data_IF_535417916154
#
_entry.id   IF_535417916154
#
_cell.length_a   1.000
_cell.length_b   1.000
_cell.length_c   1.000
_cell.angle_alpha   90.00
_cell.angle_beta   90.00
_cell.angle_gamma   90.00
#
_symmetry.space_group_name_H-M   'P 1'
#
loop_
_entity.id
_entity.type
_entity.pdbx_description
1 polymer ?
#
# COMPACT_ATOMS: atom_id res chain seq x y z
N UNK A 1 10.65 -6.44 3.43
CA UNK A 1 10.22 -5.31 2.79
C UNK A 1 10.74 -3.72 2.92
N UNK A 2 10.24 -3.47 4.04
CA UNK A 2 10.56 -2.10 4.25
C UNK A 2 12.15 -1.80 4.52
N UNK A 3 12.95 -2.59 5.32
CA UNK A 3 14.55 -2.96 5.60
C UNK A 3 15.11 -2.34 4.18
N UNK A 4 14.32 -3.22 3.19
CA UNK A 4 15.15 -3.11 1.70
C UNK A 4 14.71 -1.81 1.11
N UNK A 5 13.77 -1.41 0.97
CA UNK A 5 13.02 -0.12 0.49
C UNK A 5 13.82 1.29 1.61
N UNK A 6 14.26 1.40 2.59
CA UNK A 6 15.10 2.03 3.24
C UNK A 6 16.45 1.91 2.69
N UNK A 7 16.99 1.22 2.53
CA UNK A 7 18.38 0.65 1.78
C UNK A 7 18.37 0.92 0.37
N UNK A 8 17.26 1.17 -0.23
CA UNK A 8 17.21 1.63 -1.49
C UNK A 8 17.35 3.09 -1.76
N UNK A 9 16.85 3.44 -0.97
CA UNK A 9 16.26 5.15 -0.90
C UNK A 9 17.70 5.64 0.49
N UNK A 10 18.30 5.43 0.99
CA UNK A 10 19.26 5.94 1.94
C UNK A 10 20.71 6.44 0.70
N UNK A 11 21.24 7.83 0.89
CA UNK A 11 22.72 7.70 0.35
C UNK A 11 23.54 7.54 1.09
N UNK A 12 24.44 7.16 0.66
CA UNK A 12 25.90 6.76 1.71
C UNK A 12 26.02 7.98 2.49
N UNK A 13 26.70 7.53 3.53
CA UNK A 13 26.76 8.67 4.60
C UNK A 13 25.22 9.15 5.56
N UNK A 14 24.43 8.75 4.95
CA UNK A 14 22.78 9.07 5.65
C UNK A 14 23.03 8.79 6.87
N UNK A 15 22.43 9.29 8.06
CA UNK A 15 22.38 8.22 9.49
C UNK A 15 21.11 7.24 9.44
N UNK A 16 21.01 6.44 9.67
CA UNK A 16 20.04 5.13 9.46
C UNK A 16 18.58 5.51 10.39
N UNK A 17 17.71 6.73 10.03
CA UNK A 17 17.14 7.03 10.77
C UNK A 17 15.74 6.53 9.98
N UNK A 18 15.08 6.35 10.69
CA UNK A 18 13.23 6.20 10.23
C UNK A 18 12.91 7.38 9.62
N UNK A 19 13.05 7.32 8.64
CA UNK A 19 12.59 8.29 7.55
C UNK A 19 11.03 8.37 7.32
N UNK A 20 10.68 6.56 7.11
CA UNK A 20 9.51 5.91 5.88
C UNK A 20 10.42 5.50 5.06
N UNK A 21 9.25 4.87 4.22
CA UNK A 21 9.68 4.35 2.94
C UNK A 21 9.06 4.72 2.04
N UNK A 22 8.83 5.06 0.36
CA UNK A 22 7.87 5.18 -0.31
C UNK A 22 7.79 4.31 -1.50
N UNK A 23 6.36 3.84 -1.81
CA UNK A 23 6.01 2.94 -3.08
C UNK A 23 5.81 3.59 -3.98
N UNK A 24 6.93 4.35 -3.98
CA UNK A 24 6.91 4.86 -5.92
C UNK A 24 7.91 4.08 -6.33
N UNK A 25 7.76 3.59 -7.75
CA UNK A 25 8.68 3.54 -8.86
C UNK A 25 9.51 4.56 -9.00
N UNK A 26 10.92 4.28 -8.77
CA UNK A 26 12.03 5.68 -9.13
C UNK A 26 11.79 6.19 -10.38
N UNK A 27 12.05 7.19 -11.07
CA UNK A 27 11.89 7.67 -12.28
C UNK A 27 13.53 7.57 -12.27
N UNK A 28 14.06 7.67 -13.58
CA UNK A 28 15.65 8.35 -13.79
C UNK A 28 16.05 9.53 -13.21
N UNK A 29 16.71 8.89 -12.19
CA UNK A 29 17.46 10.15 -11.03
C UNK A 29 16.81 10.10 -9.76
N UNK A 30 15.59 9.12 -9.41
CA UNK A 30 15.18 9.41 -8.35
C UNK A 30 15.45 7.47 -7.73
N UNK A 31 15.28 6.94 -6.54
CA UNK A 31 16.17 6.03 -6.15
C UNK A 31 14.95 5.02 -5.78
N UNK A 32 15.17 3.78 -6.55
CA UNK A 32 14.84 2.72 -6.63
C UNK A 32 14.00 2.49 -5.13
N UNK A 33 12.03 2.31 -5.01
CA UNK A 33 11.77 2.27 -3.86
C UNK A 33 10.63 0.88 -3.54
N UNK A 34 9.86 0.71 -3.21
CA UNK A 34 9.00 -0.10 -2.51
C UNK A 34 8.33 -1.25 -3.87
N UNK A 35 7.72 -0.62 -5.01
CA UNK A 35 7.70 -2.09 -6.01
C UNK A 35 8.26 -2.21 -6.17
N UNK A 36 9.76 -1.77 -6.14
CA UNK A 36 11.23 -2.64 -6.79
C UNK A 36 11.47 -3.68 -6.17
N UNK A 37 11.55 -3.00 -4.70
CA UNK A 37 12.16 -4.27 -3.30
C UNK A 37 11.31 -5.54 -3.90
N UNK A 38 9.90 -5.28 -4.27
CA UNK A 38 8.87 -6.43 -4.42
C UNK A 38 9.45 -7.07 -5.90
N UNK A 39 9.66 -6.55 -6.55
CA UNK A 39 9.86 -6.91 -8.02
C UNK A 39 11.63 -7.67 -7.74
N UNK A 40 12.68 -7.29 -6.84
CA UNK A 40 14.00 -7.42 -7.37
C UNK A 40 14.13 -8.04 -6.14
N UNK A 41 13.07 -8.46 -4.62
CA UNK A 41 13.62 -9.18 -4.13
C UNK A 41 12.67 -10.27 -3.61
N UNK A 42 11.58 -9.68 -3.66
CA UNK A 42 10.36 -10.57 -2.91
C UNK A 42 9.99 -10.09 -1.72
N UNK A 43 9.31 -11.21 -1.31
CA UNK A 43 8.23 -10.97 0.24
C UNK A 43 8.17 -12.06 0.84
N UNK A 44 9.51 -12.18 1.65
CA UNK A 44 8.95 -13.53 2.88
C UNK A 44 7.47 -13.92 3.50
N UNK A 45 7.09 -14.73 3.95
CA UNK A 45 5.67 -14.87 4.53
C UNK A 45 6.00 -13.85 6.27
N UNK A 46 5.04 -13.67 6.55
CA UNK A 46 5.07 -13.01 7.84
C UNK A 46 5.51 -13.80 9.04
N UNK A 47 5.14 -15.00 9.06
CA UNK A 47 5.50 -15.73 10.38
C UNK A 47 7.36 -15.93 10.41
N UNK A 48 7.89 -15.74 9.10
CA UNK A 48 9.53 -16.26 9.15
C UNK A 48 10.48 -14.80 9.37
N UNK A 49 9.13 -13.37 9.08
CA UNK A 49 10.04 -12.35 9.75
C UNK A 49 8.75 -11.54 9.75
N UNK A 50 8.34 -11.57 11.50
CA UNK A 50 7.13 -10.85 11.81
C UNK A 50 7.49 -9.25 11.72
N UNK A 51 6.51 -8.51 12.20
CA UNK A 51 6.37 -7.34 11.87
C UNK A 51 6.71 -7.23 13.44
N UNK A 52 7.78 -6.12 13.82
CA UNK A 52 8.38 -5.62 15.34
C UNK A 52 8.70 -4.40 14.35
N UNK A 53 8.37 -3.29 15.25
CA UNK A 53 9.06 -1.83 14.90
C UNK A 53 10.52 -2.19 15.37
N UNK A 54 10.65 -2.56 16.39
CA UNK A 54 12.64 -2.19 17.27
C UNK A 54 12.92 -2.81 16.10
N UNK A 55 12.80 -4.29 15.36
CA UNK A 55 14.24 -4.55 14.34
C UNK A 55 13.63 -4.05 13.16
N UNK A 56 13.23 -2.47 12.90
CA UNK A 56 13.14 -1.76 11.51
C UNK A 56 14.65 -1.87 10.84
N UNK A 57 15.53 -1.74 11.73
CA UNK A 57 16.90 -1.48 11.14
C UNK A 57 17.71 -2.74 10.97
N UNK A 58 17.09 -3.97 11.19
CA UNK A 58 17.95 -5.54 11.25
C UNK A 58 17.61 -5.89 9.98
N UNK A 59 18.42 -6.53 9.57
CA UNK A 59 18.88 -6.89 8.51
C UNK A 59 18.14 -8.34 8.51
N UNK A 60 16.78 -8.59 7.44
CA UNK A 60 16.56 -10.26 7.57
C UNK A 60 17.37 -10.79 7.57
N UNK A 61 16.89 -12.28 8.16
CA UNK A 61 17.74 -13.48 7.44
C UNK A 61 18.13 -14.06 6.61
N UNK A 62 18.76 -14.62 6.25
CA UNK A 62 19.13 -15.42 4.53
C UNK A 62 18.12 -16.16 4.14
N UNK A 63 17.34 -17.07 5.16
CA UNK A 63 15.97 -17.75 4.61
C UNK A 63 15.21 -17.29 4.07
N UNK A 64 14.88 -15.78 4.85
CA UNK A 64 14.19 -14.30 4.17
C UNK A 64 14.19 -14.47 3.28
N UNK A 65 15.29 -14.23 2.94
CA UNK A 65 15.57 -14.14 1.62
C UNK A 65 15.63 -15.07 0.58
N UNK A 66 15.82 -16.50 0.44
CA UNK A 66 15.44 -17.57 0.04
C UNK A 66 14.19 -17.66 -0.27
N UNK A 67 12.96 -17.38 0.53
CA UNK A 67 11.97 -17.54 0.41
C UNK A 67 11.05 -16.28 -0.25
N UNK A 68 11.89 -15.01 -0.52
CA UNK A 68 11.45 -13.95 -0.68
C UNK A 68 11.45 -13.92 -2.03
N UNK A 69 12.62 -14.61 -2.72
CA UNK A 69 12.90 -15.23 -4.15
C UNK A 69 11.84 -15.80 -4.90
N UNK A 70 11.46 -16.68 -4.09
CA UNK A 70 10.13 -17.61 -4.72
C UNK A 70 8.84 -16.72 -4.92
N UNK A 71 8.66 -15.63 -4.39
CA UNK A 71 7.40 -14.61 -4.39
C UNK A 71 7.94 -13.09 -4.67
N UNK A 72 8.47 -13.42 -5.60
CA UNK A 72 9.06 -11.58 -6.98
C UNK A 72 7.31 -11.11 -6.90
N UNK A 73 7.42 -9.74 -7.19
CA UNK A 73 6.38 -9.62 -8.20
C UNK A 73 6.90 -9.48 -9.62
N UNK A 74 6.39 -10.01 -10.69
CA UNK A 74 6.63 -10.20 -11.95
C UNK A 74 6.10 -9.61 -12.66
N UNK A 75 5.07 -8.70 -12.56
CA UNK A 75 4.19 -7.69 -13.45
C UNK A 75 3.95 -6.72 -12.32
N UNK A 76 3.76 -5.94 -13.00
CA UNK A 76 3.51 -3.75 -12.36
C UNK A 76 2.77 -3.19 -13.22
N UNK A 77 1.69 -2.54 -12.59
CA UNK A 77 2.03 -1.59 -14.06
C UNK A 77 1.15 -0.12 -12.89
N UNK A 78 1.52 1.01 -13.19
CA UNK A 78 0.71 2.02 -12.61
C UNK A 78 -1.01 2.04 -12.95
N UNK A 79 -1.49 2.23 -12.12
CA UNK A 79 -2.77 2.43 -12.15
C UNK A 79 -3.17 4.03 -12.27
N UNK A 80 -4.28 4.25 -13.83
CA UNK A 80 -4.32 5.90 -13.61
C UNK A 80 -5.16 6.49 -12.71
N UNK A 81 -4.85 7.65 -11.71
CA UNK A 81 -5.37 8.18 -10.93
C UNK A 81 -6.86 8.94 -11.23
N UNK A 82 -8.01 7.95 -11.66
CA UNK A 82 -9.11 8.27 -12.80
C UNK A 82 -10.19 7.07 -11.83
N UNK A 83 -11.22 7.71 -11.45
CA UNK A 83 -12.10 6.62 -10.89
C UNK A 83 -12.09 5.26 -11.45
N UNK A 84 -12.59 5.74 -12.92
CA UNK A 84 -12.73 3.97 -13.74
C UNK A 84 -11.80 3.22 -13.72
N UNK A 85 -10.74 3.91 -13.92
CA UNK A 85 -9.24 3.30 -14.08
C UNK A 85 -8.94 1.96 -12.58
N UNK A 86 -9.32 2.97 -12.00
CA UNK A 86 -8.98 2.44 -10.52
C UNK A 86 -10.38 1.07 -10.16
N UNK A 87 -11.29 1.64 -10.73
CA UNK A 87 -12.25 0.52 -10.08
C UNK A 87 -12.77 -0.43 -11.44
N UNK A 88 -12.30 -0.31 -12.75
CA UNK A 88 -11.73 -1.42 -13.87
C UNK A 88 -10.83 -2.01 -12.81
N UNK A 89 -9.45 -1.65 -12.59
CA UNK A 89 -8.51 -2.49 -11.76
C UNK A 89 -9.03 -3.57 -10.63
N UNK A 90 -9.97 -2.65 -9.90
CA UNK A 90 -10.39 -3.63 -8.72
C UNK A 90 -11.41 -5.18 -9.16
N UNK A 91 -12.14 -4.43 -10.51
CA UNK A 91 -13.21 -5.21 -11.39
C UNK A 91 -12.20 -6.33 -11.72
N UNK A 92 -11.13 -6.46 -12.49
CA UNK A 92 -10.30 -7.14 -13.18
C UNK A 92 -9.77 -8.41 -11.85
N UNK A 93 -9.92 -8.23 -10.59
CA UNK A 93 -9.51 -9.16 -9.72
C UNK A 93 -7.94 -8.56 -8.85
N UNK A 94 -7.15 -7.37 -9.49
CA UNK A 94 -6.21 -6.64 -9.07
C UNK A 94 -6.57 -5.54 -7.86
N UNK A 95 -6.26 -6.36 -6.26
CA UNK A 95 -5.79 -4.70 -5.52
C UNK A 95 -5.15 -4.01 -5.79
N UNK A 96 -4.94 -2.53 -5.77
CA UNK A 96 -3.53 -1.61 -5.91
C UNK A 96 -3.92 -1.12 -4.65
N UNK A 97 -1.97 -1.18 -4.06
CA UNK A 97 -1.47 0.01 -3.32
C UNK A 97 -1.44 1.48 -3.82
N UNK A 98 -1.63 2.41 -2.66
CA UNK A 98 -1.16 3.53 -2.70
C UNK A 98 -1.00 4.50 -1.31
N UNK A 99 -0.43 5.53 -1.66
CA UNK A 99 0.28 6.34 -0.62
C UNK A 99 -0.81 7.78 -0.50
N UNK A 100 -1.24 8.18 0.33
CA UNK A 100 -1.80 9.43 0.58
C UNK A 100 -1.51 10.07 2.03
N UNK A 101 -2.09 11.43 1.77
CA UNK A 101 -2.03 12.37 2.87
C UNK A 101 -2.79 11.89 4.21
N UNK A 102 -2.38 11.59 5.11
CA UNK A 102 -3.24 11.71 6.65
C UNK A 102 -3.29 12.78 7.34
N UNK A 103 -4.84 13.16 7.96
CA UNK A 103 -4.91 14.66 8.21
C UNK A 103 -5.52 13.89 9.53
N UNK A 104 -5.33 15.41 10.33
CA UNK A 104 -6.08 14.99 12.17
C UNK A 104 -7.55 14.17 12.13
N UNK A 105 -7.86 14.31 11.31
CA UNK A 105 -10.01 13.82 11.16
C UNK A 105 -9.85 11.94 11.07
N UNK A 106 -8.61 11.57 10.89
CA UNK A 106 -8.36 10.10 10.16
C UNK A 106 -8.27 9.49 11.72
N UNK A 107 -7.57 10.30 12.56
CA UNK A 107 -7.59 9.39 13.80
C UNK A 107 -8.67 9.94 14.83
N UNK A 108 -9.92 10.29 14.52
CA UNK A 108 -11.08 10.43 14.75
C UNK A 108 -11.74 9.43 15.47
N UNK A 109 -12.65 9.16 16.58
CA UNK A 109 -13.19 8.34 16.96
C UNK A 109 -13.88 7.55 16.18
N UNK A 110 -14.72 8.26 15.24
CA UNK A 110 -15.74 7.83 14.24
C UNK A 110 -14.42 7.02 13.54
N UNK A 111 -13.89 7.73 12.68
CA UNK A 111 -12.74 6.83 11.77
C UNK A 111 -11.98 5.60 12.02
N UNK A 112 -11.38 5.25 13.72
CA UNK A 112 -11.28 4.28 14.01
C UNK A 112 -12.14 3.07 14.34
N UNK A 113 -13.33 3.66 14.75
CA UNK A 113 -14.23 2.67 15.21
C UNK A 113 -15.34 2.04 13.84
N UNK A 114 -15.32 2.57 12.98
CA UNK A 114 -16.30 2.70 12.18
C UNK A 114 -15.28 2.66 10.69
N UNK A 115 -14.16 2.98 10.74
CA UNK A 115 -13.16 2.92 9.34
C UNK A 115 -13.96 4.04 8.89
N UNK A 116 -15.03 4.94 8.36
CA UNK A 116 -15.34 5.89 7.87
C UNK A 116 -14.79 6.90 7.85
N UNK A 117 -14.50 7.01 6.72
CA UNK A 117 -12.85 8.35 5.99
C UNK A 117 -13.83 9.23 5.47
N UNK A 118 -13.56 10.77 5.95
CA UNK A 118 -13.93 11.82 5.68
C UNK A 118 -13.19 12.62 4.83
N UNK A 119 -13.63 13.35 4.22
CA UNK A 119 -12.78 14.60 3.33
C UNK A 119 -12.25 15.12 4.42
N UNK A 120 -11.07 15.89 4.20
CA UNK A 120 -10.45 16.83 5.43
C UNK A 120 -11.00 18.42 5.24
N UNK A 121 -11.14 18.67 6.36
CA UNK A 121 -11.97 20.33 6.37
C UNK A 121 -10.53 20.96 6.98
N UNK A 122 -10.83 22.36 6.74
CA UNK A 122 -9.84 23.58 6.59
C UNK A 122 -9.73 23.36 8.16
N UNK A 123 -10.15 23.33 9.00
CA UNK A 123 -9.22 22.87 10.59
C UNK A 123 -8.40 21.81 10.79
N UNK A 124 -7.85 20.74 9.94
CA UNK A 124 -7.66 19.94 9.80
C UNK A 124 -6.33 20.44 9.41
N UNK A 125 -5.19 19.47 10.20
CA UNK A 125 -3.80 19.56 10.18
C UNK A 125 -3.12 18.52 9.81
N UNK A 126 -2.19 18.09 8.02
CA UNK A 126 -1.41 17.34 8.11
C UNK A 126 -1.04 16.36 9.39
N UNK A 127 -1.02 15.40 9.53
CA UNK A 127 -0.74 14.51 10.17
C UNK A 127 0.92 13.21 9.58
N UNK A 128 0.64 13.15 8.03
CA UNK A 128 1.84 12.55 7.53
C UNK A 128 1.34 11.97 6.61
N UNK A 129 2.05 11.34 5.68
CA UNK A 129 1.67 10.34 4.38
C UNK A 129 1.49 9.02 5.13
N UNK A 130 0.31 8.17 4.68
CA UNK A 130 0.37 6.54 5.19
C UNK A 130 0.21 5.92 3.63
N UNK A 131 0.96 4.25 3.66
CA UNK A 131 0.66 3.34 2.35
C UNK A 131 -0.41 2.45 2.64
N UNK A 132 -1.10 2.46 2.02
CA UNK A 132 -2.88 1.26 1.95
C UNK A 132 -2.86 0.76 0.69
N UNK A 133 -3.59 -0.38 0.72
CA UNK A 133 -4.57 -1.30 -0.61
C UNK A 133 -5.20 -1.22 -0.28
N UNK A 134 -6.37 -0.82 -1.54
CA UNK A 134 -7.83 -0.67 -1.92
C UNK A 134 -8.09 -2.12 -2.57
N UNK A 135 -9.06 -2.65 -2.28
CA UNK A 135 -9.62 -4.38 -2.14
C UNK A 135 -10.67 -4.16 -3.03
N UNK A 136 -11.71 -2.97 -2.57
CA UNK A 136 -12.94 -3.02 -3.16
C UNK A 136 -13.68 -1.45 -3.02
N UNK A 137 -14.63 -0.70 -3.59
CA UNK A 137 -15.55 -0.16 -3.65
C UNK A 137 -16.90 -0.47 -3.47
N UNK A 138 -17.85 0.74 -3.19
CA UNK A 138 -19.29 0.56 -2.92
C UNK A 138 -19.43 1.64 -3.52
N UNK A 139 -19.91 1.93 -4.46
CA UNK A 139 -20.60 2.98 -5.67
C UNK A 139 -21.95 3.21 -4.72
N UNK A 140 -22.89 2.89 -4.15
CA UNK A 140 -24.11 3.48 -3.18
C UNK A 140 -23.31 4.74 -2.18
N UNK A 141 -22.12 4.25 -1.73
CA UNK A 141 -21.75 4.41 -0.82
C UNK A 141 -20.83 6.25 -1.26
N UNK A 142 -19.94 5.69 -2.95
CA UNK A 142 -19.25 6.56 -3.52
C UNK A 142 -17.62 6.65 -2.72
N UNK A 143 -17.62 5.10 -2.32
CA UNK A 143 -16.23 5.09 -1.69
C UNK A 143 -15.62 3.69 -2.20
N UNK A 144 -13.90 4.08 -2.29
CA UNK A 144 -12.87 2.97 -1.79
C UNK A 144 -13.11 2.23 -0.69
N UNK A 145 -13.07 0.76 -0.81
CA UNK A 145 -12.89 -0.48 0.35
C UNK A 145 -11.31 -0.57 0.93
N UNK A 146 -10.71 0.00 1.84
CA UNK A 146 -9.23 -0.08 1.63
C UNK A 146 -9.06 -0.97 3.05
N UNK A 147 -7.79 -1.87 2.76
CA UNK A 147 -7.08 -2.27 3.84
C UNK A 147 -5.91 -1.59 4.61
N UNK A 148 -5.94 -1.42 5.79
CA UNK A 148 -5.36 -0.97 6.45
C UNK A 148 -4.20 -1.97 7.36
N UNK A 149 -2.72 -1.45 7.79
CA UNK A 149 -1.98 -1.90 8.66
C UNK A 149 -2.16 -2.10 9.80
N UNK A 150 -2.95 -1.55 10.88
CA UNK A 150 -2.59 -1.51 11.76
C UNK A 150 -3.66 -2.28 13.02
N UNK A 151 -4.08 -3.47 12.59
CA UNK A 151 -4.60 -4.58 13.08
C UNK A 151 -5.83 -4.31 12.90
N UNK A 152 -6.93 -5.59 13.38
CA UNK A 152 -8.11 -5.96 12.72
C UNK A 152 -8.93 -5.31 13.94
N UNK A 153 -8.72 -4.90 15.13
CA UNK A 153 -9.28 -3.79 16.05
C UNK A 153 -9.69 -2.52 15.77
N UNK A 154 -8.60 -2.12 14.54
CA UNK A 154 -9.29 -0.38 13.98
C UNK A 154 -10.34 -0.54 12.64
N UNK A 155 -10.73 0.30 12.62
CA UNK A 155 -11.34 0.38 11.63
C UNK A 155 -12.49 -0.30 11.61
N UNK A 156 -12.89 -0.97 10.69
CA UNK A 156 -14.17 -1.72 10.09
C UNK A 156 -13.55 -3.04 10.39
N UNK A 157 -12.90 -4.12 10.94
CA UNK A 157 -12.08 -5.27 11.28
C UNK A 157 -10.85 -5.18 10.48
N UNK A 158 -9.84 -3.75 10.87
CA UNK A 158 -8.77 -3.34 9.90
C UNK A 158 -8.54 -2.86 8.43
N UNK A 159 -10.07 -2.46 8.40
CA UNK A 159 -10.44 -1.53 6.91
C UNK A 159 -11.08 -0.36 7.38
N UNK A 160 -10.99 0.36 6.09
CA UNK A 160 -11.68 1.79 6.34
C UNK A 160 -12.20 2.08 4.88
N UNK A 161 -13.14 2.94 4.62
CA UNK A 161 -13.76 3.59 3.61
C UNK A 161 -13.29 5.04 2.65
N UNK A 162 -12.27 4.85 2.07
CA UNK A 162 -12.37 6.02 1.78
C UNK A 162 -12.87 7.01 0.47
N UNK A 163 -13.44 8.40 0.58
CA UNK A 163 -14.04 8.45 -0.20
C UNK A 163 -13.61 9.04 -1.62
N UNK A 164 -14.48 8.61 -2.75
CA UNK A 164 -13.54 8.67 -4.54
C UNK A 164 -13.12 10.01 -4.64
N UNK A 165 -13.69 10.85 -3.87
CA UNK A 165 -12.73 12.11 -4.22
C UNK A 165 -11.38 12.62 -3.70
N UNK A 166 -11.68 11.70 -2.86
CA UNK A 166 -9.88 11.43 -1.75
C UNK A 166 -8.96 11.34 -2.79
N UNK A 167 -9.19 10.20 -3.36
CA UNK A 167 -7.88 9.27 -3.70
C UNK A 167 -8.19 9.86 -5.26
N UNK A 168 -8.86 10.24 -5.44
CA UNK A 168 -8.97 11.08 -7.27
C UNK A 168 -8.01 12.33 -7.04
N UNK A 169 -7.64 13.25 -6.06
CA UNK A 169 -7.18 14.06 -5.94
C UNK A 169 -5.69 14.03 -5.71
N UNK A 170 -5.17 13.99 -6.87
CA UNK A 170 -3.53 14.91 -6.77
C UNK A 170 -3.02 14.68 -5.72
N UNK A 171 -3.02 16.01 -4.85
CA UNK A 171 -2.90 16.79 -3.82
C UNK A 171 -3.05 15.68 -2.39
N UNK A 172 -4.22 14.78 -2.79
CA UNK A 172 -4.33 13.91 -1.47
C UNK A 172 -4.01 12.30 -1.10
N UNK A 173 -3.76 12.13 -2.67
CA UNK A 173 -3.21 10.56 -2.42
C UNK A 173 -2.31 10.81 -4.33
N UNK A 174 -1.20 9.80 -4.13
CA UNK A 174 -0.50 9.34 -4.82
C UNK A 174 -0.27 8.27 -4.99
N UNK A 175 0.75 8.15 -6.07
CA UNK A 175 1.85 6.57 -6.46
C UNK A 175 0.79 5.54 -6.54
N UNK A 176 -0.06 4.90 -7.28
CA UNK A 176 -0.92 4.32 -7.26
C UNK A 176 -0.32 2.87 -7.81
N UNK A 177 -0.49 2.05 -7.60
CA UNK A 177 0.48 0.89 -8.80
C UNK A 177 -0.66 -0.67 -8.13
N UNK A 178 -0.42 -1.54 -9.09
CA UNK A 178 -0.96 -2.98 -8.79
C UNK A 178 0.40 -3.80 -9.30
N UNK A 179 0.48 -4.53 -8.92
CA UNK A 179 0.95 -6.19 -8.80
C UNK A 179 0.05 -7.03 -9.65
N UNK A 180 0.82 -7.00 -10.79
CA UNK A 180 -0.40 -7.95 -11.62
C UNK A 180 0.06 -9.16 -11.51
N UNK A 181 1.35 -10.01 -11.22
CA UNK A 181 1.90 -11.28 -11.80
C UNK A 181 2.59 -11.36 -10.00
N UNK A 182 2.62 -12.26 -9.34
CA UNK A 182 3.65 -12.86 -8.50
C UNK A 182 4.13 -14.21 -8.48
N UNK A 183 5.13 -14.52 -8.56
CA UNK A 183 6.16 -16.02 -8.46
C UNK A 183 5.36 -16.77 -7.18
N UNK A 184 4.97 -18.04 -7.70
CA UNK A 184 5.18 -18.81 -6.78
C UNK A 184 3.40 -18.88 -6.22
N UNK A 185 2.68 -18.07 -7.07
CA UNK A 185 0.75 -17.41 -6.62
C UNK A 185 0.01 -17.71 -7.93
N UNK A 186 -0.55 -18.86 -7.97
CA UNK A 186 -1.45 -19.03 -9.26
C UNK A 186 -2.07 -17.71 -8.87
N UNK A 187 -2.51 -16.98 -9.88
CA UNK A 187 -3.64 -15.92 -10.01
C UNK A 187 -5.10 -16.36 -10.26
N UNK A 188 -5.92 -15.92 -9.47
CA UNK A 188 -7.32 -15.99 -9.62
C UNK A 188 -7.40 -16.26 -11.09
N UNK A 189 -7.09 -16.84 -11.93
CA UNK A 189 -8.07 -17.25 -12.87
C UNK A 189 -9.93 -16.62 -12.48
N UNK A 190 -9.61 -15.74 -13.59
CA UNK A 190 -11.40 -14.96 -13.47
C UNK A 190 -12.45 -16.12 -13.58
N UNK A 191 -13.19 -16.93 -12.47
CA UNK A 191 -14.22 -17.31 -13.36
C UNK A 191 -15.10 -16.69 -13.11
N UNK A 192 -15.63 -16.11 -14.63
CA UNK A 192 -16.98 -15.52 -15.24
C UNK A 192 -17.87 -16.04 -14.56
N UNK A 193 -18.31 -15.79 -13.33
CA UNK A 193 -19.91 -15.98 -13.06
C UNK A 193 -20.70 -15.40 -14.00
N UNK A 194 -20.77 -16.28 -15.43
CA UNK A 194 -21.98 -16.42 -16.04
C UNK A 194 -23.38 -16.75 -14.99
N UNK A 195 -24.13 -15.26 -14.62
CA UNK A 195 -25.41 -15.36 -14.37
C UNK A 195 -26.11 -13.98 -14.65
#
# INVERSE_FOLDING_TARGET
MYYNERRMEMTPGEADADNGAYIRDGDAGTRDTGIKSVVKVGMCKEPLWPYDESTFKDKPRKECYEQAAKNRGLEYARVPQQLEGMKACINEGFPFVFGFTVYSSFFSNATKVSGNMTMPQETDTVAGGHAVMAIGYDDAKKVFIVRNSWGDTWGDKGYFYMPYDYITQASLASDIWVIKNIAGTPFPTKSIMEG
#
